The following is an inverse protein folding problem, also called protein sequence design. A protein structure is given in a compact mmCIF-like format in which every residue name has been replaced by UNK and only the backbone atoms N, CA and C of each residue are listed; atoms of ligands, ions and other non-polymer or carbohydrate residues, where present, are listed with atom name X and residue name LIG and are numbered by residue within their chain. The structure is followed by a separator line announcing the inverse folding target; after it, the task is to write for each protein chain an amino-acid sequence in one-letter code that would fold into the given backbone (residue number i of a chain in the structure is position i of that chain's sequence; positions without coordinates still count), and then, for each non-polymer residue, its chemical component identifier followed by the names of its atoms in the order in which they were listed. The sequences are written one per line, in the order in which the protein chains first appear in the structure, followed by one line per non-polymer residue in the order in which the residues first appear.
data_IF_865131966986
#
_entry.id   IF_865131966986
#
_cell.length_a   1.000
_cell.length_b   1.000
_cell.length_c   1.000
_cell.angle_alpha   90.00
_cell.angle_beta   90.00
_cell.angle_gamma   90.00
#
_symmetry.space_group_name_H-M   'P 1'
#
loop_
_entity.id
_entity.type
_entity.pdbx_description
1 polymer ?
#
# COMPACT_ATOMS: atom_id res chain seq x y z
N UNK A 1 14.73 -7.64 -21.29
CA UNK A 1 14.44 -8.62 -20.39
C UNK A 1 14.93 -9.62 -20.16
N UNK A 2 15.21 -10.61 -19.34
CA UNK A 2 15.69 -11.73 -19.14
C UNK A 2 14.81 -13.10 -19.49
N UNK A 3 14.51 -13.13 -20.65
CA UNK A 3 14.79 -14.80 -21.53
C UNK A 3 13.73 -16.21 -20.83
N UNK A 4 12.65 -15.40 -20.11
CA UNK A 4 11.68 -16.39 -19.14
C UNK A 4 10.22 -16.36 -19.51
N UNK A 5 9.11 -16.65 -20.56
CA UNK A 5 8.36 -16.23 -20.95
C UNK A 5 7.12 -16.90 -20.10
N UNK A 6 7.60 -17.81 -18.47
CA UNK A 6 6.68 -18.10 -17.50
C UNK A 6 7.41 -19.03 -16.79
N UNK A 7 7.21 -19.59 -15.75
CA UNK A 7 8.05 -20.24 -15.06
C UNK A 7 6.87 -21.50 -14.19
N UNK A 8 6.58 -22.86 -14.56
CA UNK A 8 5.72 -23.15 -13.68
C UNK A 8 6.01 -24.72 -12.88
N UNK A 9 6.09 -24.65 -11.64
CA UNK A 9 7.03 -26.71 -11.29
C UNK A 9 5.83 -26.86 -10.08
N UNK A 10 4.28 -26.84 -10.50
CA UNK A 10 3.43 -27.23 -9.47
C UNK A 10 3.09 -28.72 -9.83
N UNK A 11 3.20 -29.67 -10.61
CA UNK A 11 2.85 -30.74 -10.94
C UNK A 11 4.19 -31.75 -11.79
N UNK A 12 3.44 -32.80 -10.71
CA UNK A 12 5.04 -33.81 -11.31
C UNK A 12 5.60 -34.10 -13.05
N UNK A 13 4.64 -33.57 -13.57
CA UNK A 13 4.99 -33.83 -14.94
C UNK A 13 5.86 -32.47 -15.15
N UNK A 14 6.18 -32.00 -14.25
CA UNK A 14 6.73 -30.50 -14.80
C UNK A 14 8.30 -31.02 -15.59
N UNK A 15 8.73 -30.42 -16.48
CA UNK A 15 10.20 -30.49 -17.28
C UNK A 15 11.45 -30.27 -15.92
N UNK A 16 12.32 -30.62 -16.19
CA UNK A 16 13.24 -31.08 -15.42
C UNK A 16 14.03 -29.28 -14.67
N UNK A 17 13.89 -29.06 -13.36
CA UNK A 17 13.55 -27.23 -13.15
C UNK A 17 12.80 -26.49 -13.52
N UNK A 18 11.24 -26.77 -13.91
CA UNK A 18 10.45 -26.45 -13.97
C UNK A 18 10.23 -26.14 -15.34
N UNK A 19 8.57 -26.34 -16.04
CA UNK A 19 8.13 -25.77 -17.40
C UNK A 19 8.60 -24.15 -17.57
N UNK A 20 9.38 -23.69 -18.45
CA UNK A 20 9.82 -22.26 -18.78
C UNK A 20 11.27 -22.28 -18.30
N UNK A 21 11.89 -22.71 -17.41
CA UNK A 21 13.27 -22.69 -16.75
C UNK A 21 14.19 -22.62 -18.05
N UNK A 22 14.18 -23.08 -19.34
CA UNK A 22 14.92 -23.28 -20.31
C UNK A 22 14.56 -22.47 -21.81
N UNK A 23 13.35 -21.26 -21.24
CA UNK A 23 12.36 -20.82 -22.46
C UNK A 23 11.50 -21.14 -22.87
N UNK A 24 10.89 -22.42 -22.40
CA UNK A 24 9.79 -22.73 -23.19
C UNK A 24 9.16 -21.73 -23.04
N UNK A 25 7.79 -21.32 -24.05
CA UNK A 25 6.79 -20.79 -23.58
C UNK A 25 5.17 -21.53 -23.55
N UNK A 26 5.73 -22.98 -23.15
CA UNK A 26 4.50 -23.92 -22.77
C UNK A 26 4.67 -24.99 -21.72
N UNK A 27 4.12 -25.44 -20.81
CA UNK A 27 4.49 -26.44 -19.95
C UNK A 27 3.85 -27.64 -20.61
N UNK A 28 4.34 -28.94 -19.99
CA UNK A 28 4.22 -30.41 -20.38
C UNK A 28 3.02 -30.96 -20.45
N UNK A 29 1.90 -30.19 -19.25
CA UNK A 29 0.71 -30.07 -19.60
C UNK A 29 -0.18 -29.44 -20.66
N UNK A 30 0.49 -28.65 -21.40
CA UNK A 30 0.23 -27.60 -22.26
C UNK A 30 -0.07 -26.00 -22.28
N UNK A 31 -0.24 -26.15 -20.51
CA UNK A 31 -0.10 -24.09 -20.38
C UNK A 31 0.88 -23.19 -21.11
N UNK A 32 -0.17 -22.44 -21.99
CA UNK A 32 0.81 -21.68 -22.34
C UNK A 32 1.00 -20.16 -21.61
N UNK A 33 2.57 -19.50 -22.20
CA UNK A 33 3.07 -18.82 -20.77
C UNK A 33 2.26 -17.53 -20.72
N UNK A 34 1.24 -16.64 -21.53
CA UNK A 34 0.22 -16.11 -21.31
C UNK A 34 -0.65 -16.50 -20.21
N UNK A 35 -1.68 -17.92 -19.94
CA UNK A 35 -2.07 -18.42 -18.95
C UNK A 35 -1.30 -18.69 -17.81
N UNK A 36 -0.02 -19.38 -17.68
CA UNK A 36 0.52 -19.11 -16.78
C UNK A 36 0.51 -18.42 -15.82
N UNK A 37 0.61 -17.08 -16.77
CA UNK A 37 1.41 -15.84 -16.15
C UNK A 37 -0.28 -14.94 -15.57
N UNK A 38 -0.86 -15.16 -16.12
CA UNK A 38 -2.54 -14.52 -15.80
C UNK A 38 -3.09 -15.75 -14.45
N UNK A 39 -2.20 -16.48 -14.23
CA UNK A 39 -2.72 -17.87 -12.98
C UNK A 39 -1.91 -17.24 -11.62
N UNK A 40 -0.30 -16.66 -12.07
CA UNK A 40 0.61 -15.87 -10.89
C UNK A 40 -0.02 -14.66 -10.90
N UNK A 41 -0.54 -13.60 -11.75
CA UNK A 41 -1.12 -12.89 -11.63
C UNK A 41 -2.11 -12.60 -10.58
N UNK A 42 -2.88 -13.86 -10.39
CA UNK A 42 -4.26 -13.97 -9.67
C UNK A 42 -3.98 -14.34 -8.03
N UNK A 43 -2.69 -15.39 -8.47
CA UNK A 43 -1.96 -15.97 -7.00
C UNK A 43 -1.40 -14.68 -6.30
N UNK A 44 -0.84 -13.63 -7.02
CA UNK A 44 0.20 -12.52 -6.03
C UNK A 44 -1.53 -11.87 -5.78
N UNK A 45 -2.42 -11.39 -6.60
CA UNK A 45 -3.51 -10.47 -6.41
C UNK A 45 -4.11 -11.57 -4.76
N UNK A 46 -4.12 -12.44 -4.97
CA UNK A 46 -4.99 -13.63 -3.54
C UNK A 46 -4.40 -13.40 -2.56
N UNK A 47 -2.50 -12.97 -2.65
CA UNK A 47 -2.16 -12.57 -1.20
C UNK A 47 -2.04 -11.52 -0.54
N UNK A 48 -2.08 -10.24 -1.75
CA UNK A 48 -2.10 -9.16 -1.29
C UNK A 48 -4.20 -8.87 -0.77
N UNK A 49 -4.72 -9.78 -1.31
CA UNK A 49 -6.05 -9.85 -0.79
C UNK A 49 -6.04 -10.12 0.33
N UNK A 50 -5.24 -11.39 1.22
CA UNK A 50 -5.49 -12.25 2.25
C UNK A 50 -4.50 -11.45 3.17
N UNK A 51 -3.84 -10.88 3.10
CA UNK A 51 -3.20 -9.29 3.70
C UNK A 51 -4.42 -8.26 4.18
N UNK A 52 -4.91 -7.84 3.57
CA UNK A 52 -6.85 -7.04 3.95
C UNK A 52 -7.38 -7.89 4.99
N UNK A 53 -7.86 -8.87 4.50
CA UNK A 53 -8.56 -9.73 5.04
C UNK A 53 -7.89 -10.72 6.41
N UNK A 54 -7.20 -10.80 6.67
CA UNK A 54 -6.52 -10.96 7.84
C UNK A 54 -6.77 -10.24 8.81
N UNK A 55 -6.38 -8.69 8.83
CA UNK A 55 -6.98 -7.84 9.38
C UNK A 55 -8.09 -7.57 9.67
N UNK A 56 -8.72 -7.44 8.52
CA UNK A 56 -10.78 -7.30 8.80
C UNK A 56 -11.03 -8.52 9.28
N UNK A 57 -10.50 -9.29 9.56
CA UNK A 57 -10.83 -10.67 10.42
C UNK A 57 -10.55 -10.14 11.98
N UNK A 58 -9.48 -9.89 12.03
CA UNK A 58 -8.88 -9.35 13.26
C UNK A 58 -9.72 -8.81 14.43
N UNK A 59 -10.30 -7.80 13.90
CA UNK A 59 -11.55 -6.67 14.04
C UNK A 59 -12.90 -7.21 14.25
N UNK A 60 -13.01 -8.70 13.73
CA UNK A 60 -14.33 -9.66 13.73
C UNK A 60 -15.24 -9.16 12.34
N UNK A 61 -14.75 -8.57 11.49
CA UNK A 61 -15.64 -8.48 10.09
C UNK A 61 -16.10 -9.46 9.53
N UNK A 62 -16.89 -9.83 8.45
CA UNK A 62 -17.41 -11.10 7.76
C UNK A 62 -16.21 -10.60 6.43
N UNK A 63 -15.78 -11.97 5.88
CA UNK A 63 -14.96 -11.81 4.98
C UNK A 63 -15.75 -13.53 4.11
N UNK A 64 -16.50 -14.47 4.42
CA UNK A 64 -16.76 -15.45 3.34
C UNK A 64 -17.18 -15.24 2.36
N UNK A 65 -17.66 -14.52 1.60
CA UNK A 65 -17.25 -14.18 0.12
C UNK A 65 -16.24 -13.86 -0.50
N UNK A 66 -15.19 -13.02 0.64
CA UNK A 66 -14.25 -13.14 0.11
C UNK A 66 -13.20 -14.29 0.18
N UNK A 67 -13.62 -15.26 0.94
CA UNK A 67 -12.46 -16.68 1.80
C UNK A 67 -13.54 -17.17 0.22
N UNK A 68 -14.35 -17.19 -0.17
CA UNK A 68 -14.83 -17.90 -1.42
C UNK A 68 -14.49 -17.76 -2.51
N UNK A 69 -14.18 -16.33 -3.16
CA UNK A 69 -12.76 -16.17 -3.89
C UNK A 69 -11.78 -16.42 -3.75
N UNK A 70 -11.03 -16.75 -2.60
CA UNK A 70 -9.66 -17.48 -2.59
C UNK A 70 -9.64 -18.52 -2.49
N UNK A 71 -10.76 -19.55 -2.12
CA UNK A 71 -10.96 -20.94 -2.61
C UNK A 71 -11.04 -21.22 -3.75
N UNK A 72 -12.21 -20.61 -4.47
CA UNK A 72 -12.48 -20.46 -5.69
C UNK A 72 -11.31 -20.49 -7.11
N UNK A 73 -10.49 -19.50 -7.09
CA UNK A 73 -9.19 -18.76 -7.52
C UNK A 73 -8.11 -19.91 -7.69
N UNK A 74 -7.72 -20.63 -6.15
CA UNK A 74 -6.92 -21.97 -6.38
C UNK A 74 -7.39 -22.66 -6.58
N UNK A 75 -8.35 -23.14 -6.52
CA UNK A 75 -8.92 -24.44 -7.69
C UNK A 75 -8.84 -24.30 -8.71
N UNK A 76 -9.01 -22.57 -9.38
CA UNK A 76 -8.88 -22.26 -10.93
C UNK A 76 -7.43 -22.91 -11.30
N UNK A 77 -6.46 -22.36 -11.02
CA UNK A 77 -5.43 -22.38 -10.72
C UNK A 77 -4.49 -23.70 -10.82
N UNK A 78 -5.26 -25.03 -10.39
CA UNK A 78 -4.47 -26.39 -10.47
C UNK A 78 -4.27 -26.98 -11.76
N UNK A 79 -3.82 -27.73 -12.01
CA UNK A 79 -3.03 -28.03 -12.75
C UNK A 79 -4.22 -29.10 -13.59
N UNK A 80 -4.54 -28.73 -14.96
CA UNK A 80 -5.36 -29.53 -15.91
C UNK A 80 -6.84 -28.99 -15.32
N UNK A 81 -6.95 -27.80 -14.65
CA UNK A 81 -8.89 -26.97 -14.46
C UNK A 81 -8.66 -26.20 -15.64
N UNK A 82 -8.08 -25.58 -15.89
CA UNK A 82 -8.77 -24.41 -17.03
C UNK A 82 -7.38 -23.92 -18.12
N UNK A 83 -7.61 -24.10 -19.05
CA UNK A 83 -7.19 -23.27 -20.27
C UNK A 83 -7.50 -22.26 -21.66
N UNK A 84 -8.63 -21.83 -20.64
CA UNK A 84 -9.41 -20.76 -21.58
C UNK A 84 -8.98 -19.16 -21.09
N UNK A 85 -8.53 -18.49 -21.71
CA UNK A 85 -8.20 -17.17 -21.86
C UNK A 85 -9.13 -16.31 -21.15
N UNK A 86 -10.48 -16.23 -21.93
CA UNK A 86 -11.66 -15.33 -21.62
C UNK A 86 -11.84 -15.75 -20.39
N UNK A 87 -12.03 -17.11 -19.63
CA UNK A 87 -12.60 -17.77 -18.40
C UNK A 87 -11.46 -17.24 -17.69
N UNK A 88 -9.93 -17.20 -17.65
CA UNK A 88 -8.83 -16.47 -16.61
C UNK A 88 -9.07 -15.27 -16.74
N UNK A 89 -9.65 -14.66 -17.99
CA UNK A 89 -9.58 -12.61 -17.68
C UNK A 89 -11.24 -12.33 -16.52
N UNK A 90 -12.03 -13.44 -17.10
CA UNK A 90 -12.76 -13.65 -15.64
C UNK A 90 -12.98 -13.76 -14.71
N UNK A 91 -12.16 -14.66 -14.50
CA UNK A 91 -11.62 -15.39 -12.97
C UNK A 91 -10.71 -13.74 -12.44
N UNK A 92 -9.37 -13.26 -12.96
CA UNK A 92 -9.05 -12.27 -12.52
C UNK A 92 -9.72 -11.32 -12.58
N UNK A 93 -10.63 -10.64 -13.26
CA UNK A 93 -11.79 -9.49 -12.98
C UNK A 93 -12.62 -10.09 -11.89
N UNK A 94 -12.56 -11.05 -11.04
CA UNK A 94 -13.77 -11.83 -9.83
C UNK A 94 -12.91 -11.34 -8.53
N UNK A 95 -11.60 -11.50 -8.73
CA UNK A 95 -10.51 -11.50 -8.01
C UNK A 95 -10.39 -9.99 -7.50
N UNK A 96 -9.96 -9.20 -8.99
CA UNK A 96 -10.74 -7.71 -8.79
C UNK A 96 -11.91 -7.44 -7.92
N UNK A 97 -12.82 -7.65 -8.43
CA UNK A 97 -14.13 -7.59 -7.59
C UNK A 97 -14.35 -7.63 -5.69
N UNK A 98 -13.12 -8.93 -5.45
CA UNK A 98 -12.99 -9.50 -4.01
C UNK A 98 -12.43 -8.14 -3.40
N UNK A 99 -11.34 -8.26 -4.14
CA UNK A 99 -10.26 -6.84 -3.63
C UNK A 99 -10.75 -5.73 -3.57
N UNK A 100 -11.97 -5.13 -4.52
CA UNK A 100 -12.35 -4.02 -3.74
C UNK A 100 -13.32 -4.11 -2.40
N UNK A 101 -13.63 -5.27 -2.47
CA UNK A 101 -14.89 -5.83 -1.25
C UNK A 101 -13.72 -5.66 -0.03
N UNK A 102 -12.83 -6.49 -0.51
CA UNK A 102 -12.34 -6.44 1.29
C UNK A 102 -11.45 -4.98 1.55
N UNK A 103 -10.89 -4.12 0.51
CA UNK A 103 -10.97 -2.57 0.92
C UNK A 103 -12.00 -2.04 1.54
N UNK A 104 -12.90 -2.49 1.52
CA UNK A 104 -14.22 -1.58 1.76
C UNK A 104 -14.81 -2.04 3.04
N UNK A 105 -14.75 -3.72 3.05
CA UNK A 105 -15.01 -4.34 4.52
C UNK A 105 -13.77 -3.46 5.89
N UNK A 106 -12.57 -3.76 5.20
CA UNK A 106 -11.48 -3.34 5.67
C UNK A 106 -11.19 -1.59 6.27
N UNK A 107 -11.81 -0.75 5.50
CA UNK A 107 -11.96 0.49 5.97
C UNK A 107 -13.32 0.90 6.13
N UNK A 108 -14.05 0.23 6.24
CA UNK A 108 -15.59 -0.12 7.57
C UNK A 108 -15.13 -0.64 8.53
N UNK A 109 -14.48 -1.60 9.09
CA UNK A 109 -13.74 -2.20 10.26
C UNK A 109 -12.68 -1.50 11.15
N UNK A 110 -12.08 -0.50 10.28
CA UNK A 110 -10.76 0.13 10.70
C UNK A 110 -11.99 2.02 11.38
N UNK A 111 -12.47 2.18 10.25
CA UNK A 111 -13.46 3.59 11.23
C UNK A 111 -14.29 3.04 12.04
N UNK A 112 -15.28 1.83 11.91
CA UNK A 112 -16.16 1.29 13.33
C UNK A 112 -14.86 1.40 14.63
N UNK A 113 -13.74 0.66 14.51
CA UNK A 113 -13.11 0.32 15.41
C UNK A 113 -12.46 1.36 16.05
N UNK A 114 -12.09 2.31 15.13
CA UNK A 114 -10.99 3.34 15.48
C UNK A 114 -11.36 5.16 15.43
N UNK A 115 -12.96 4.85 14.78
CA UNK A 115 -13.22 6.59 14.19
C UNK A 115 -12.63 6.51 13.24
N UNK A 116 -13.44 7.53 11.94
CA UNK A 116 -13.00 8.05 10.95
C UNK A 116 -11.47 8.79 11.01
N UNK A 117 -10.58 8.76 10.00
CA UNK A 117 -9.09 9.56 9.84
C UNK A 117 -9.16 10.94 10.41
N UNK A 118 -8.82 11.64 10.45
CA UNK A 118 -8.90 13.39 10.07
C UNK A 118 -7.73 13.93 10.20
N UNK A 119 -7.35 14.60 8.93
CA UNK A 119 -5.89 15.57 8.41
C UNK A 119 -5.10 15.89 10.15
N UNK A 120 -4.32 15.48 10.30
CA UNK A 120 -3.39 15.41 11.32
C UNK A 120 -2.08 16.19 11.25
N UNK A 121 -0.94 16.69 11.64
CA UNK A 121 0.22 17.03 11.23
C UNK A 121 1.05 16.58 12.06
N UNK A 122 2.24 15.26 12.41
CA UNK A 122 2.88 14.92 13.27
C UNK A 122 3.72 14.81 13.20
N UNK A 123 5.31 14.69 14.48
CA UNK A 123 6.43 15.20 14.39
C UNK A 123 7.30 13.76 13.59
N UNK A 124 8.16 14.28 13.05
CA UNK A 124 8.86 13.21 12.32
C UNK A 124 10.64 13.18 12.38
N UNK A 125 10.95 12.23 13.13
CA UNK A 125 12.49 11.40 13.28
C UNK A 125 12.41 12.70 14.97
N UNK A 126 11.87 12.87 15.74
CA UNK A 126 11.82 13.30 17.15
C UNK A 126 11.30 12.01 18.17
N UNK A 127 12.19 11.74 19.02
CA UNK A 127 12.14 10.54 20.26
C UNK A 127 12.68 10.57 21.10
N UNK A 128 11.88 10.13 22.16
CA UNK A 128 13.07 10.15 23.53
C UNK A 128 12.45 9.14 24.63
N UNK A 129 13.01 9.22 25.85
CA UNK A 129 12.41 8.31 26.77
C UNK A 129 12.83 6.73 26.75
N UNK A 130 12.42 5.60 27.38
CA UNK A 130 11.70 4.53 26.94
C UNK A 130 10.92 4.38 25.54
N UNK A 131 11.13 3.78 24.58
CA UNK A 131 10.39 3.56 23.60
C UNK A 131 10.35 2.12 22.69
N UNK A 132 8.90 1.91 22.09
CA UNK A 132 9.15 1.28 21.03
C UNK A 132 8.43 1.93 19.78
N UNK A 133 9.25 1.51 18.95
CA UNK A 133 8.79 1.38 17.28
C UNK A 133 8.19 0.33 16.74
N UNK A 134 6.82 0.66 16.10
CA UNK A 134 6.10 -0.08 15.40
C UNK A 134 5.59 0.40 13.81
N UNK A 135 6.26 -0.79 13.43
CA UNK A 135 5.89 -1.13 11.82
C UNK A 135 5.54 -1.97 11.35
N UNK A 136 4.77 -2.24 9.89
CA UNK A 136 4.03 -2.69 9.23
C UNK A 136 2.68 -1.83 9.57
N UNK A 137 1.24 -2.82 9.36
CA UNK A 137 -0.16 -2.06 9.41
C UNK A 137 -0.94 -2.45 10.29
N UNK A 138 -1.07 -3.21 11.24
CA UNK A 138 -2.05 -3.64 11.86
C UNK A 138 -2.05 -2.55 13.01
N UNK A 139 -3.40 -2.30 12.73
CA UNK A 139 -3.67 -0.97 13.68
C UNK A 139 -5.01 -2.02 14.89
N UNK A 140 -4.88 -2.96 14.70
CA UNK A 140 -5.83 -3.56 15.94
C UNK A 140 -4.47 -4.41 16.98
N UNK A 141 -2.94 -4.80 16.63
CA UNK A 141 -1.96 -4.78 16.99
C UNK A 141 -1.75 -3.74 17.89
N UNK A 142 -1.37 -2.83 17.25
CA UNK A 142 -1.31 -1.13 17.58
C UNK A 142 -2.64 -0.63 18.88
N UNK A 143 -3.36 -1.03 18.66
CA UNK A 143 -4.62 -0.91 19.64
C UNK A 143 -4.00 -1.36 20.79
N UNK A 144 -4.33 -2.71 20.99
CA UNK A 144 -3.30 -3.92 22.23
C UNK A 144 -2.48 -2.96 22.61
N UNK A 145 -1.75 -2.74 22.32
CA UNK A 145 -0.46 -2.75 22.47
C UNK A 145 -0.35 -0.99 23.02
N UNK A 146 -1.06 -0.14 22.96
CA UNK A 146 -1.48 1.57 23.49
C UNK A 146 -1.89 1.13 24.72
N UNK A 147 -2.94 -0.07 24.86
CA UNK A 147 -3.59 -0.21 26.09
C UNK A 147 -2.62 -0.57 26.96
N UNK A 148 -1.70 -1.99 26.63
CA UNK A 148 -0.79 -2.86 27.27
C UNK A 148 0.01 -1.60 27.92
N UNK A 149 0.34 -0.68 26.92
CA UNK A 149 1.68 0.76 27.56
C UNK A 149 1.00 1.77 28.39
N UNK A 150 -0.14 1.73 28.35
CA UNK A 150 -0.80 2.88 29.24
C UNK A 150 -0.37 3.08 30.58
N UNK A 151 0.51 4.32 30.41
CA UNK A 151 0.73 4.90 32.15
C UNK A 151 2.40 3.62 32.60
N UNK A 152 2.82 3.11 31.70
CA UNK A 152 4.15 2.78 31.81
C UNK A 152 5.33 3.09 31.43
N UNK A 153 5.27 4.61 30.98
CA UNK A 153 6.27 5.48 30.77
C UNK A 153 7.09 4.73 29.73
N UNK A 154 6.55 4.21 28.66
CA UNK A 154 6.92 3.95 27.38
C UNK A 154 6.41 4.85 26.23
N UNK A 155 6.97 5.14 25.35
CA UNK A 155 6.35 5.93 24.32
C UNK A 155 6.45 5.63 23.04
N UNK A 156 5.30 5.38 22.22
CA UNK A 156 5.07 4.44 20.80
C UNK A 156 5.51 5.47 19.78
N UNK A 157 6.13 5.09 19.43
CA UNK A 157 6.50 5.70 17.56
C UNK A 157 6.27 4.73 16.64
N UNK A 158 5.43 5.14 15.07
CA UNK A 158 5.27 4.94 13.89
C UNK A 158 6.21 4.91 13.03
N UNK A 159 6.73 3.71 12.18
CA UNK A 159 7.39 3.90 11.37
C UNK A 159 6.68 3.46 9.90
N UNK A 160 7.36 3.69 8.88
CA UNK A 160 6.45 3.45 7.67
C UNK A 160 4.88 3.39 7.14
N UNK A 161 4.27 2.08 7.09
CA UNK A 161 2.57 2.22 7.09
C UNK A 161 2.08 2.38 7.85
N UNK A 162 2.60 2.61 9.16
CA UNK A 162 1.81 2.60 10.28
C UNK A 162 1.66 4.30 10.35
N UNK A 163 2.62 5.14 9.82
CA UNK A 163 2.10 6.64 9.70
C UNK A 163 0.44 7.41 10.01
N UNK A 164 -0.41 6.32 9.26
CA UNK A 164 -1.70 6.91 9.32
C UNK A 164 -2.44 6.33 10.63
N UNK A 165 -1.90 5.32 11.30
CA UNK A 165 -2.63 5.39 13.11
C UNK A 165 -2.33 6.70 13.57
N UNK A 166 -2.07 7.41 13.20
CA UNK A 166 -2.29 8.78 14.19
C UNK A 166 -3.25 9.93 13.56
N UNK A 167 -3.64 9.13 12.72
CA UNK A 167 -5.38 9.94 12.27
C UNK A 167 -6.68 9.83 13.01
N UNK A 168 -6.37 8.61 13.12
CA UNK A 168 -7.80 7.71 13.86
C UNK A 168 -7.83 8.22 15.42
N UNK A 169 -8.83 8.90 15.87
CA UNK A 169 -9.54 9.16 17.29
C UNK A 169 -9.12 8.63 18.17
N UNK A 170 -9.93 7.07 18.06
CA UNK A 170 -9.17 6.31 19.14
C UNK A 170 -8.08 5.87 19.36
N UNK A 171 -6.88 5.98 18.55
CA UNK A 171 -5.66 5.68 18.73
C UNK A 171 -5.02 7.15 18.89
N UNK A 172 -5.27 8.32 18.56
CA UNK A 172 -4.22 9.26 19.13
C UNK A 172 -4.63 9.77 20.22
N UNK A 173 -5.94 9.39 20.99
CA UNK A 173 -6.21 9.84 22.31
C UNK A 173 -5.38 9.69 23.53
N UNK A 174 -4.62 8.16 23.11
CA UNK A 174 -3.16 7.89 23.73
C UNK A 174 -2.05 8.85 23.54
N UNK A 175 -1.71 9.80 25.07
CA UNK A 175 -0.77 11.14 24.74
C UNK A 175 0.81 10.44 24.68
N UNK A 176 1.28 9.02 24.79
CA UNK A 176 2.35 8.09 24.63
C UNK A 176 2.51 7.77 22.97
N UNK A 177 1.22 7.68 22.10
CA UNK A 177 1.91 7.76 20.54
C UNK A 177 2.38 8.75 20.01
N UNK A 178 3.59 9.29 20.05
CA UNK A 178 3.94 10.48 19.88
C UNK A 178 4.22 10.76 18.32
N UNK A 179 4.84 9.99 17.78
CA UNK A 179 5.13 10.26 16.46
C UNK A 179 5.84 9.59 15.34
N UNK A 180 6.13 9.80 14.07
CA UNK A 180 7.19 8.87 13.28
C UNK A 180 8.49 8.77 13.41
N UNK A 181 9.05 7.74 13.15
CA UNK A 181 9.91 7.80 12.89
C UNK A 181 11.13 6.79 11.62
N UNK A 182 11.88 7.44 10.60
CA UNK A 182 12.30 6.80 9.60
C UNK A 182 11.27 7.05 8.06
N UNK A 183 11.46 6.41 7.05
CA UNK A 183 10.62 6.89 5.84
C UNK A 183 10.01 5.45 5.36
N UNK A 184 9.92 5.32 4.46
CA UNK A 184 9.83 3.80 3.59
C UNK A 184 10.16 2.51 4.33
N UNK A 185 9.56 1.59 4.22
CA UNK A 185 10.55 0.28 4.59
C UNK A 185 11.77 -0.06 4.68
N UNK A 186 12.31 0.58 3.75
CA UNK A 186 13.88 -0.01 3.12
C UNK A 186 14.95 0.68 4.10
N UNK A 187 14.58 1.58 4.66
CA UNK A 187 15.81 2.56 5.73
C UNK A 187 15.83 1.70 6.78
N UNK A 188 15.07 0.54 6.84
CA UNK A 188 14.75 0.00 8.77
C UNK A 188 16.51 -0.71 9.16
N UNK A 189 17.19 -1.42 8.65
CA UNK A 189 17.81 -1.91 8.66
C UNK A 189 18.96 -0.78 9.82
N UNK A 190 19.02 0.49 9.31
CA UNK A 190 19.89 1.80 9.20
C UNK A 190 19.25 2.18 10.46
N UNK A 191 17.83 2.46 10.32
CA UNK A 191 17.37 2.73 11.65
C UNK A 191 16.88 2.57 12.73
N UNK A 192 16.72 1.01 12.91
CA UNK A 192 16.21 -0.02 13.86
C UNK A 192 17.87 -0.17 14.67
N UNK A 193 18.96 -0.24 13.99
CA UNK A 193 19.94 -0.08 14.92
C UNK A 193 20.48 1.35 15.39
N UNK A 194 19.76 2.15 14.96
CA UNK A 194 19.78 3.35 15.49
C UNK A 194 18.85 3.66 16.31
N UNK A 195 17.69 3.26 16.30
CA UNK A 195 16.43 3.61 17.39
C UNK A 195 16.64 2.35 18.45
N UNK A 196 17.36 2.59 19.73
CA UNK A 196 17.36 1.82 20.46
C UNK A 196 16.64 1.27 21.49
N UNK A 197 15.21 1.43 21.05
CA UNK A 197 13.95 0.71 22.30
C UNK A 197 13.97 -0.15 21.17
N UNK A 198 12.75 -0.96 21.92
CA UNK A 198 12.13 -2.03 21.60
C UNK A 198 11.64 -1.88 20.04
N UNK A 199 11.49 -3.30 19.28
CA UNK A 199 10.37 -2.86 17.72
C UNK A 199 9.84 -3.88 17.73
N UNK A 200 8.43 -3.74 17.32
CA UNK A 200 7.29 -4.43 16.61
C UNK A 200 7.09 -4.47 15.23
N UNK A 201 7.30 -5.77 14.42
CA UNK A 201 6.87 -5.58 13.38
C UNK A 201 5.59 -6.35 12.99
N UNK A 202 4.29 -5.97 12.57
CA UNK A 202 3.31 -6.39 13.08
C UNK A 202 3.09 -7.00 11.31
N UNK A 203 3.62 -6.83 10.54
CA UNK A 203 3.04 -7.04 9.09
C UNK A 203 4.81 -6.91 8.09
N UNK A 204 4.27 -7.83 6.39
CA UNK A 204 5.74 -6.85 6.01
C UNK A 204 5.48 -5.45 5.33
N UNK A 205 7.12 -4.49 5.53
CA UNK A 205 8.37 -5.09 5.24
C UNK A 205 9.05 -5.17 6.03
N UNK A 206 9.42 -6.68 6.53
CA UNK A 206 10.61 -6.91 7.61
C UNK A 206 12.06 -7.70 6.85
N UNK A 207 13.40 -7.01 7.06
CA UNK A 207 14.02 -7.33 6.30
C UNK A 207 15.23 -8.55 6.78
N UNK A 208 15.18 -9.66 6.44
CA UNK A 208 15.82 -10.56 6.74
C UNK A 208 17.35 -10.09 7.81
N UNK A 209 17.40 -10.43 9.36
CA UNK A 209 18.76 -10.13 9.79
C UNK A 209 19.65 -10.44 9.35
N UNK A 210 20.55 -9.18 9.21
CA UNK A 210 22.07 -9.56 8.55
C UNK A 210 23.48 -9.21 9.86
N UNK A 211 24.48 -9.64 9.48
CA UNK A 211 25.30 -9.54 10.36
C UNK A 211 25.92 -7.95 11.16
N UNK A 212 25.24 -7.40 10.45
CA UNK A 212 24.91 -5.62 10.74
C UNK A 212 23.69 -5.37 11.41
N UNK A 213 23.10 -5.92 11.76
CA UNK A 213 21.90 -6.08 12.93
C UNK A 213 22.07 -6.05 13.82
N UNK A 214 21.94 -4.69 14.51
CA UNK A 214 22.72 -4.77 16.49
C UNK A 214 21.04 -4.69 17.32
N UNK A 215 20.03 -5.23 16.73
CA UNK A 215 18.43 -5.14 17.28
C UNK A 215 17.83 -6.11 17.31
N UNK A 216 18.60 -7.33 17.25
CA UNK A 216 18.06 -9.00 17.35
C UNK A 216 16.90 -9.23 18.35
N UNK A 217 17.90 -9.01 19.46
CA UNK A 217 17.41 -9.19 20.57
C UNK A 217 16.33 -8.08 21.25
N UNK A 218 15.94 -7.11 20.50
CA UNK A 218 14.33 -6.04 20.85
C UNK A 218 13.75 -5.84 19.74
N UNK A 219 13.58 -6.68 18.28
CA UNK A 219 13.06 -7.00 17.42
C UNK A 219 11.84 -8.01 18.43
N UNK A 220 10.75 -7.51 17.99
CA UNK A 220 8.78 -8.60 17.92
C UNK A 220 8.51 -8.56 16.45
N UNK A 221 8.19 -10.13 16.07
CA UNK A 221 7.15 -10.47 15.50
C UNK A 221 5.59 -10.27 15.83
N UNK A 222 4.91 -9.63 15.20
CA UNK A 222 3.46 -10.23 15.90
C UNK A 222 2.85 -10.68 14.32
N UNK A 223 1.33 -11.89 14.82
CA UNK A 223 1.25 -12.53 14.15
C UNK A 223 2.11 -13.20 12.81
N UNK A 224 2.03 -13.21 11.55
CA UNK A 224 2.77 -13.78 10.60
C UNK A 224 4.13 -13.25 10.65
N UNK A 225 4.35 -11.95 11.10
CA UNK A 225 5.64 -11.01 10.40
C UNK A 225 6.89 -11.76 11.31
N UNK A 226 7.66 -12.50 10.70
CA UNK A 226 8.61 -12.84 11.50
C UNK A 226 10.06 -12.84 10.53
N UNK A 227 11.59 -13.27 11.34
CA UNK A 227 13.03 -13.17 10.88
C UNK A 227 13.43 -14.37 11.74
N UNK A 228 14.56 -15.11 11.45
CA UNK A 228 15.17 -15.85 11.97
C UNK A 228 15.56 -15.49 13.28
N UNK A 229 15.32 -16.17 14.47
CA UNK A 229 15.77 -15.61 16.09
C UNK A 229 15.15 -14.62 16.56
N UNK A 230 13.99 -13.99 16.06
CA UNK A 230 13.09 -13.06 17.16
C UNK A 230 12.37 -13.58 17.82
N UNK A 231 11.73 -12.79 18.80
CA UNK A 231 10.58 -13.61 19.53
C UNK A 231 9.51 -12.83 18.83
N UNK A 232 8.29 -13.78 19.22
CA UNK A 232 6.89 -13.43 18.44
C UNK A 232 6.16 -13.36 20.10
N UNK A 233 5.34 -12.13 19.59
CA UNK A 233 4.24 -11.88 20.31
C UNK A 233 2.72 -13.15 20.37
N UNK A 234 2.57 -13.51 21.92
CA UNK A 234 1.47 -14.73 21.54
C UNK A 234 0.21 -14.15 21.89
N UNK A 235 -0.96 -14.85 21.86
CA UNK A 235 -1.96 -14.72 22.70
C UNK A 235 -2.66 -13.04 23.02
N UNK A 236 -1.85 -12.00 22.05
CA UNK A 236 -1.73 -10.28 22.58
C UNK A 236 -1.23 -10.45 23.57
N UNK A 237 -0.02 -10.86 24.14
CA UNK A 237 0.53 -10.42 25.46
C UNK A 237 1.96 -10.11 25.10
N UNK A 238 1.79 -8.76 25.38
CA UNK A 238 2.77 -7.51 24.80
C UNK A 238 3.37 -7.26 26.07
N UNK A 239 3.48 -8.40 27.19
CA UNK A 239 4.75 -8.40 28.61
C UNK A 239 5.90 -8.16 27.74
N UNK A 240 6.67 -9.53 27.26
CA UNK A 240 7.63 -9.47 26.87
C UNK A 240 8.28 -8.45 26.15
N UNK A 241 7.92 -8.33 25.46
CA UNK A 241 7.76 -6.47 24.31
C UNK A 241 8.17 -5.64 25.44
N UNK A 242 7.27 -5.60 26.06
CA UNK A 242 7.15 -4.42 27.25
C UNK A 242 8.42 -4.14 28.04
N UNK A 243 8.41 -5.12 28.84
CA UNK A 243 9.95 -5.63 29.83
C UNK A 243 10.85 -5.48 28.78
N UNK A 244 11.06 -6.02 27.57
CA UNK A 244 12.77 -5.41 26.46
C UNK A 244 12.57 -3.99 26.58
N UNK A 245 11.88 -2.96 26.06
CA UNK A 245 11.56 -1.83 26.04
C UNK A 245 12.09 -1.20 27.19
N UNK A 246 11.78 -1.43 28.65
CA UNK A 246 12.37 -0.67 29.79
C UNK A 246 13.28 -1.16 29.97
N UNK A 247 13.89 -2.40 29.81
CA UNK A 247 15.67 -2.71 29.75
C UNK A 247 16.27 -2.17 29.06
N UNK A 248 15.97 -1.62 27.47
CA UNK A 248 16.66 -1.00 26.65
C UNK A 248 17.03 0.38 26.61
N UNK A 249 17.86 1.05 26.51
CA UNK A 249 18.30 2.52 26.76
C UNK A 249 17.43 3.71 26.19
N UNK A 250 17.45 4.62 26.95
CA UNK A 250 16.39 5.79 26.38
C UNK A 250 16.85 6.19 24.92
N UNK A 251 15.63 6.52 24.19
CA UNK A 251 16.56 7.26 22.89
C UNK A 251 16.71 8.51 23.25
N UNK A 252 17.81 8.82 22.02
CA UNK A 252 18.97 9.45 21.90
C UNK A 252 19.00 9.76 20.59
N UNK A 253 19.45 11.27 19.70
CA UNK A 253 19.62 11.16 18.58
C UNK A 253 18.40 11.21 17.64
N UNK A 254 17.54 11.16 18.36
CA UNK A 254 16.05 12.20 17.41
C UNK A 254 15.95 13.54 17.75
N UNK A 255 15.97 14.40 17.24
CA UNK A 255 15.54 15.73 17.75
C UNK A 255 15.50 16.17 16.36
N UNK A 256 14.43 16.14 15.54
CA UNK A 256 14.04 16.73 14.20
C UNK A 256 12.77 18.01 14.74
N UNK A 257 12.91 18.95 13.81
CA UNK A 257 11.68 19.80 13.44
C UNK A 257 10.95 19.38 12.43
N UNK A 258 11.00 18.85 11.63
CA UNK A 258 10.38 17.96 10.59
C UNK A 258 9.29 17.78 10.78
N UNK A 259 7.95 17.53 9.97
CA UNK A 259 6.71 16.91 10.31
C UNK A 259 6.32 16.56 9.10
N UNK A 260 4.86 15.31 9.21
CA UNK A 260 4.48 14.39 8.13
C UNK A 260 3.06 15.06 8.35
N UNK A 261 2.03 14.91 7.19
CA UNK A 261 1.23 15.16 6.97
C UNK A 261 -0.07 13.75 7.06
N UNK A 262 -0.84 13.06 7.54
CA UNK A 262 -1.81 12.06 7.41
C UNK A 262 -3.09 12.44 7.66
N UNK A 263 -3.71 11.54 6.94
CA UNK A 263 -5.44 11.54 8.06
C UNK A 263 -6.44 12.18 7.11
N UNK A 264 -5.84 12.22 5.68
CA UNK A 264 -7.11 12.64 4.43
C UNK A 264 -8.04 11.46 3.63
N UNK A 265 -8.54 10.71 5.10
CA UNK A 265 -9.70 9.50 4.14
C UNK A 265 -10.89 10.10 3.81
N UNK A 266 -11.40 9.17 2.62
CA UNK A 266 -12.49 9.95 1.91
C UNK A 266 -13.30 10.13 2.64
N UNK A 267 -13.60 9.39 3.54
CA UNK A 267 -15.21 10.13 4.47
C UNK A 267 -15.03 11.24 5.41
N UNK A 268 -13.36 12.31 5.23
CA UNK A 268 -13.17 13.27 5.94
C UNK A 268 -12.79 13.78 4.40
N UNK A 269 -12.54 13.66 3.07
CA UNK A 269 -12.38 14.54 2.14
C UNK A 269 -14.10 14.96 1.16
N UNK A 270 -14.58 13.77 1.54
CA UNK A 270 -16.23 13.78 1.54
C UNK A 270 -16.96 15.44 1.86
N UNK A 271 -16.89 15.52 2.87
CA UNK A 271 -17.19 16.27 3.62
C UNK A 271 -17.00 17.86 3.40
N UNK A 272 -15.67 17.80 2.07
CA UNK A 272 -15.40 19.20 1.60
C UNK A 272 -15.71 18.78 -0.12
N UNK A 273 -16.45 17.91 -0.37
CA UNK A 273 -16.96 17.58 -1.96
C UNK A 273 -17.75 18.96 -2.58
N UNK A 274 -18.38 19.96 -2.15
CA UNK A 274 -19.18 20.90 -2.41
C UNK A 274 -17.59 22.39 -3.21
N UNK A 275 -16.83 21.95 -1.66
CA UNK A 275 -15.54 23.25 -2.40
C UNK A 275 -14.98 22.57 -3.20
N UNK A 276 -14.57 21.22 -3.03
CA UNK A 276 -13.40 20.60 -4.19
C UNK A 276 -14.81 21.05 -5.74
N UNK A 277 -15.98 20.39 -5.90
CA UNK A 277 -16.44 20.89 -6.98
C UNK A 277 -16.49 21.72 -7.39
N UNK A 278 -17.09 22.78 -6.66
CA UNK A 278 -16.38 24.86 -7.31
C UNK A 278 -15.59 25.02 -7.31
N UNK A 279 -14.22 24.33 -6.58
CA UNK A 279 -13.16 25.10 -7.18
C UNK A 279 -12.08 24.44 -7.86
N UNK A 280 -13.37 22.94 -8.75
CA UNK A 280 -12.93 22.66 -10.32
C UNK A 280 -13.63 23.28 -11.05
N UNK A 281 -14.85 23.75 -10.96
CA UNK A 281 -15.78 24.24 -11.67
C UNK A 281 -15.02 25.61 -12.14
N UNK A 282 -14.93 26.27 -10.97
CA UNK A 282 -14.23 27.68 -11.27
C UNK A 282 -12.94 27.17 -11.91
N UNK A 283 -12.55 26.60 -12.62
CA UNK A 283 -11.31 26.51 -13.00
C UNK A 283 -9.62 26.35 -11.51
N UNK A 284 -10.13 26.67 -10.29
CA UNK A 284 -9.04 26.79 -9.47
C UNK A 284 -8.28 25.17 -8.90
N UNK A 285 -8.80 24.30 -9.56
CA UNK A 285 -8.35 22.93 -9.53
C UNK A 285 -8.41 22.60 -10.87
N UNK A 286 -7.44 22.26 -11.46
CA UNK A 286 -7.11 21.89 -12.75
C UNK A 286 -6.82 20.55 -12.89
N UNK A 287 -6.31 19.63 -11.83
CA UNK A 287 -6.56 18.18 -12.17
C UNK A 287 -6.24 17.25 -10.47
N UNK A 288 -6.40 16.02 -10.74
CA UNK A 288 -5.98 15.68 -9.70
C UNK A 288 -4.58 14.58 -10.39
N UNK A 289 -4.11 13.88 -9.19
CA UNK A 289 -2.84 13.32 -9.58
C UNK A 289 -3.05 12.41 -8.49
N UNK A 290 -3.19 11.15 -8.71
CA UNK A 290 -3.26 9.82 -8.11
C UNK A 290 -1.63 9.49 -8.07
N UNK A 291 -0.82 10.19 -7.29
CA UNK A 291 0.69 9.37 -7.23
C UNK A 291 0.71 8.32 -6.08
N UNK A 292 0.63 7.12 -5.99
CA UNK A 292 -0.08 6.16 -4.96
C UNK A 292 1.20 4.97 -5.34
N UNK A 293 1.55 4.04 -3.98
CA UNK A 293 1.73 2.77 -3.82
C UNK A 293 2.91 2.45 -3.29
N UNK A 294 3.87 1.77 -3.58
CA UNK A 294 4.82 1.11 -2.76
C UNK A 294 6.19 1.50 -3.69
N UNK A 295 6.79 1.68 -2.39
CA UNK A 295 8.25 2.12 -2.10
C UNK A 295 9.40 0.88 -2.34
N UNK A 296 10.59 1.27 -3.08
CA UNK A 296 11.22 0.02 -3.12
C UNK A 296 13.20 0.92 -2.76
N UNK A 297 13.73 -0.02 -2.34
CA UNK A 297 15.07 0.63 -2.90
C UNK A 297 15.26 1.07 -4.39
N UNK A 298 16.51 1.73 -4.46
CA UNK A 298 17.17 2.32 -5.87
C UNK A 298 16.67 3.28 -6.32
N UNK A 299 17.14 4.41 -7.58
CA UNK A 299 17.26 5.98 -7.77
C UNK A 299 15.23 5.31 -8.85
N UNK A 300 15.29 4.48 -9.51
CA UNK A 300 14.16 4.72 -10.37
C UNK A 300 12.91 5.65 -10.43
N UNK A 301 12.98 5.18 -8.99
CA UNK A 301 11.38 5.80 -7.84
C UNK A 301 11.88 7.19 -7.87
N UNK A 302 12.92 7.76 -8.13
CA UNK A 302 13.22 9.31 -7.90
C UNK A 302 12.01 10.08 -8.68
N UNK A 303 11.02 9.65 -9.86
CA UNK A 303 10.88 9.80 -10.60
C UNK A 303 9.51 10.27 -10.08
N UNK A 304 8.97 9.70 -8.84
CA UNK A 304 7.93 9.82 -8.47
C UNK A 304 7.58 11.15 -7.87
N UNK A 305 9.13 11.22 -6.81
CA UNK A 305 9.44 12.93 -6.40
C UNK A 305 9.61 14.01 -7.41
N UNK A 306 10.43 13.96 -8.31
CA UNK A 306 10.46 14.86 -9.31
C UNK A 306 9.09 15.14 -10.06
N UNK A 307 8.51 13.91 -10.37
CA UNK A 307 6.87 14.06 -10.97
C UNK A 307 5.80 15.41 -9.80
N UNK A 308 5.75 14.71 -9.00
CA UNK A 308 5.16 15.65 -7.22
C UNK A 308 5.60 16.71 -7.17
N UNK A 309 7.09 17.41 -7.51
CA UNK A 309 7.52 18.51 -7.29
C UNK A 309 7.22 19.56 -8.66
N UNK A 310 7.03 18.66 -9.54
CA UNK A 310 7.11 19.39 -10.83
C UNK A 310 5.45 19.79 -11.31
N UNK A 311 4.64 18.90 -10.72
CA UNK A 311 3.05 19.52 -10.84
C UNK A 311 2.93 21.11 -10.06
N UNK A 312 2.35 21.74 -11.42
CA UNK A 312 1.25 23.27 -11.02
C UNK A 312 0.71 23.24 -9.94
N UNK A 313 0.77 24.67 -9.17
CA UNK A 313 0.42 25.16 -7.99
C UNK A 313 -1.49 24.74 -7.70
N UNK A 314 -1.95 24.28 -9.61
CA UNK A 314 -3.67 24.31 -9.42
C UNK A 314 -3.64 22.86 -9.39
N UNK A 315 -3.01 21.83 -9.15
CA UNK A 315 -3.19 20.51 -8.71
C UNK A 315 -3.07 20.03 -7.87
N UNK A 316 -3.98 18.80 -7.27
CA UNK A 316 -4.07 18.34 -5.75
C UNK A 316 -3.09 17.29 -6.36
N UNK A 317 -2.69 16.78 -5.67
CA UNK A 317 -2.28 15.03 -5.07
C UNK A 317 -2.46 14.14 -4.19
N UNK A 318 -3.19 13.25 -4.47
CA UNK A 318 -3.76 12.57 -3.84
C UNK A 318 -2.75 10.60 -3.57
N UNK A 319 -2.64 11.02 -2.75
CA UNK A 319 -1.61 9.24 -2.13
C UNK A 319 -2.30 8.58 -1.27
N UNK A 320 -1.69 7.59 -1.15
CA UNK A 320 -1.36 6.24 -0.45
C UNK A 320 -0.54 5.28 -0.41
N UNK A 321 -0.50 4.69 0.43
CA UNK A 321 1.13 3.41 0.82
C UNK A 321 2.32 4.00 0.66
N UNK A 322 2.85 3.34 1.65
CA UNK A 322 4.83 3.58 1.70
C UNK A 322 5.33 4.59 0.56
N UNK A 323 4.63 4.91 -0.76
CA UNK A 323 5.53 5.27 -1.58
C UNK A 323 5.19 7.27 -1.16
N UNK A 324 4.60 7.05 -0.96
CA UNK A 324 4.28 8.80 -0.15
C UNK A 324 5.95 9.75 0.28
N UNK A 325 6.55 8.28 1.16
CA UNK A 325 8.04 8.77 1.54
C UNK A 325 8.74 9.20 0.82
N UNK A 326 8.27 9.24 -0.89
CA UNK A 326 9.52 9.40 -1.89
C UNK A 326 9.10 11.35 -1.87
N UNK A 327 7.67 12.04 -0.95
CA UNK A 327 7.61 13.31 -1.15
C UNK A 327 6.74 14.18 -0.17
N UNK A 328 6.28 13.19 0.53
CA UNK A 328 5.46 13.67 2.09
C UNK A 328 6.04 14.55 2.77
N UNK A 329 7.68 14.82 2.66
CA UNK A 329 8.56 16.12 3.08
C UNK A 329 8.30 17.17 2.49
N UNK A 330 7.32 17.21 1.64
CA UNK A 330 7.27 18.54 1.62
C UNK A 330 5.62 19.21 1.75
N UNK A 331 6.00 20.12 1.94
CA UNK A 331 4.33 21.28 1.90
C UNK A 331 4.19 21.76 1.02
N UNK A 332 3.11 20.93 0.14
CA UNK A 332 2.70 21.52 -0.77
C UNK A 332 1.94 22.31 -1.44
N UNK A 333 1.40 22.91 0.33
CA UNK A 333 0.00 24.15 0.43
C UNK A 333 -0.92 23.71 0.35
N UNK A 334 -1.97 24.77 -0.19
CA UNK A 334 -3.37 25.18 -0.42
C UNK A 334 -3.54 25.23 -1.70
N UNK A 335 -4.65 25.12 -2.36
CA UNK A 335 -5.48 25.58 -3.59
C UNK A 335 -5.39 27.09 -3.25
N UNK A 336 -4.83 27.75 -4.13
CA UNK A 336 -5.41 29.15 -4.51
C UNK A 336 -6.14 30.23 -3.88
N UNK A 337 -6.30 30.84 -3.11
CA UNK A 337 -7.97 31.28 -2.79
C UNK A 337 -8.97 30.14 -2.25
N UNK A 338 -8.53 28.95 -1.56
CA UNK A 338 -9.59 27.82 -1.24
C UNK A 338 -8.80 27.68 0.21
N UNK A 339 -9.36 26.30 0.80
CA UNK A 339 -8.79 25.64 1.98
C UNK A 339 -8.65 24.61 2.03
N UNK A 340 -8.65 24.08 0.28
CA UNK A 340 -8.13 22.68 -0.54
C UNK A 340 -6.58 22.24 -0.04
N UNK A 341 -6.07 21.42 0.83
CA UNK A 341 -4.66 20.48 0.35
C UNK A 341 -4.63 20.59 -0.70
N UNK A 342 -2.98 20.69 -1.60
CA UNK A 342 -2.41 20.49 -2.23
C UNK A 342 -2.23 19.01 -1.82
N UNK A 343 -1.80 18.24 -0.82
CA UNK A 343 -1.29 17.14 -0.56
C UNK A 343 -2.55 16.66 0.36
N UNK A 344 -3.14 15.57 -0.25
CA UNK A 344 -4.27 14.38 0.99
C UNK A 344 -3.42 12.98 0.56
N UNK A 345 -3.25 12.91 1.85
CA UNK A 345 -3.20 11.36 2.47
C UNK A 345 -4.05 10.59 2.78
N UNK A 346 -4.37 9.59 2.13
CA UNK A 346 -5.68 9.34 1.93
C UNK A 346 -5.35 7.88 3.07
N UNK A 347 -4.04 7.36 3.41
CA UNK A 347 -3.71 6.53 4.57
C UNK A 347 -2.49 5.12 4.01
N UNK A 348 -2.65 3.80 4.45
CA UNK A 348 -2.32 2.78 4.08
C UNK A 348 -2.58 2.84 2.54
N UNK A 349 -2.12 1.76 2.06
CA UNK A 349 -2.40 0.86 1.06
C UNK A 349 -3.69 0.30 0.73
N UNK A 350 -4.66 -0.49 1.60
CA UNK A 350 -5.90 -0.45 1.39
C UNK A 350 -6.76 0.43 1.56
N UNK A 351 -6.29 1.92 2.17
CA UNK A 351 -6.85 2.89 2.16
C UNK A 351 -7.01 3.31 0.39
N UNK A 352 -6.47 3.07 -0.54
CA UNK A 352 -6.56 3.15 -1.99
C UNK A 352 -7.63 2.84 -2.86
N UNK A 353 -8.77 2.48 -1.65
CA UNK A 353 -10.03 2.38 -2.50
C UNK A 353 -10.99 3.66 -1.88
N UNK A 354 -10.35 4.34 -1.34
CA UNK A 354 -10.38 5.94 -0.54
C UNK A 354 -10.43 6.68 -1.72
N UNK A 355 -9.47 6.56 -2.57
CA UNK A 355 -9.56 7.47 -4.17
C UNK A 355 -10.22 7.14 -5.17
N UNK A 356 -10.86 5.88 -5.53
CA UNK A 356 -11.91 5.07 -5.90
C UNK A 356 -13.02 5.88 -5.99
N UNK A 357 -13.18 5.20 -4.02
CA UNK A 357 -14.52 6.86 -3.63
C UNK A 357 -14.76 8.01 -3.48
N UNK A 358 -13.46 9.02 -3.79
CA UNK A 358 -13.84 10.16 -4.06
C UNK A 358 -13.89 10.39 -5.70
N UNK A 359 -13.30 9.70 -6.57
CA UNK A 359 -13.63 9.78 -7.97
C UNK A 359 -14.97 9.35 -7.88
N UNK A 360 -15.74 8.30 -7.41
CA UNK A 360 -17.51 7.89 -7.68
C UNK A 360 -17.58 9.13 -7.49
N UNK A 361 -18.13 9.41 -6.51
CA UNK A 361 -18.49 11.09 -5.59
C UNK A 361 -18.30 12.47 -7.14
N UNK A 362 -16.87 12.82 -7.29
CA UNK A 362 -16.95 13.26 -8.21
C UNK A 362 -17.45 13.14 -9.62
N UNK A 363 -18.04 12.03 -9.77
CA UNK A 363 -17.94 11.86 -11.23
C UNK A 363 -19.64 11.46 -11.36
N UNK A 364 -20.64 11.27 -10.02
CA UNK A 364 -22.08 11.49 -10.06
C UNK A 364 -22.11 13.15 -9.54
N UNK A 365 -21.40 13.68 -8.70
CA UNK A 365 -21.68 15.13 -8.62
C UNK A 365 -21.30 16.19 -9.83
N UNK A 366 -20.77 16.02 -10.89
CA UNK A 366 -20.49 16.53 -12.35
C UNK A 366 -20.86 15.54 -13.35
N UNK A 367 -21.70 14.89 -13.32
CA UNK A 367 -22.45 13.88 -14.62
C UNK A 367 -20.72 13.44 -15.55
N UNK A 368 -19.92 13.35 -15.21
CA UNK A 368 -18.95 13.31 -15.83
C UNK A 368 -18.16 11.63 -15.97
N UNK A 369 -18.19 10.94 -16.69
CA UNK A 369 -17.98 9.61 -16.56
C UNK A 369 -16.67 9.66 -16.07
N UNK A 370 -15.81 8.62 -15.13
CA UNK A 370 -15.18 8.41 -14.32
C UNK A 370 -13.94 8.26 -14.91
N UNK A 371 -13.65 7.85 -16.25
CA UNK A 371 -12.51 7.90 -17.24
C UNK A 371 -12.28 9.18 -17.66
N UNK A 372 -13.51 10.08 -17.70
CA UNK A 372 -13.19 11.51 -18.58
C UNK A 372 -12.63 12.45 -17.25
N UNK A 373 -13.13 12.80 -15.68
CA UNK A 373 -12.30 13.59 -14.64
C UNK A 373 -10.92 13.86 -15.17
N UNK A 374 -10.89 14.86 -14.69
CA UNK A 374 -9.61 15.44 -14.96
C UNK A 374 -8.50 14.83 -13.69
N UNK A 375 -8.37 13.43 -13.66
CA UNK A 375 -7.55 12.82 -12.99
C UNK A 375 -6.47 12.03 -13.50
N UNK A 376 -5.24 12.04 -13.28
CA UNK A 376 -3.67 11.39 -13.75
C UNK A 376 -3.77 10.51 -12.82
N UNK A 377 -3.44 9.15 -13.26
CA UNK A 377 -3.06 7.95 -12.27
C UNK A 377 -2.07 7.43 -12.65
N UNK A 378 -0.71 7.96 -11.56
CA UNK A 378 0.47 7.33 -12.16
C UNK A 378 0.77 6.45 -10.20
N UNK A 379 0.69 5.47 -10.33
CA UNK A 379 0.95 4.23 -9.24
C UNK A 379 2.51 3.62 -9.80
N UNK A 380 3.37 3.97 -7.80
CA UNK A 380 4.22 2.10 -7.75
C UNK A 380 3.95 1.15 -7.38
N UNK A 381 4.71 0.23 -7.60
CA UNK A 381 4.38 -0.96 -6.78
C UNK A 381 5.51 -1.89 -6.84
N UNK A 382 5.56 -2.96 -5.97
CA UNK A 382 6.79 -3.38 -5.23
C UNK A 382 6.20 -5.07 -5.00
N UNK A 383 5.41 -4.74 -4.12
CA UNK A 383 4.82 -6.10 -3.82
C UNK A 383 3.14 -6.39 -3.72
N UNK A 384 2.26 -7.72 -3.24
CA UNK A 384 0.97 -8.38 -3.74
C UNK A 384 0.03 -7.47 -3.58
N UNK A 385 0.01 -6.78 -2.51
CA UNK A 385 -0.87 -5.77 -2.08
C UNK A 385 -1.42 -4.39 -3.48
N UNK A 386 -0.05 -3.84 -3.89
CA UNK A 386 0.03 -3.32 -4.81
C UNK A 386 -0.74 -3.94 -6.32
N UNK A 387 -0.43 -5.20 -6.09
CA UNK A 387 -1.14 -6.01 -6.81
C UNK A 387 -2.93 -5.97 -7.30
N UNK A 388 -2.97 -6.74 -6.23
CA UNK A 388 -4.65 -6.71 -5.89
C UNK A 388 -5.10 -5.34 -6.12
N UNK A 389 -4.69 -4.03 -5.90
CA UNK A 389 -4.76 -2.80 -5.94
C UNK A 389 -4.95 -2.69 -8.00
N UNK A 390 -4.17 -2.79 -8.61
CA UNK A 390 -4.47 -2.95 -9.76
C UNK A 390 -5.04 -3.69 -10.38
N UNK A 391 -5.72 -5.15 -10.29
CA UNK A 391 -6.54 -5.86 -10.76
C UNK A 391 -8.27 -5.05 -10.23
N UNK A 392 -8.40 -4.73 -8.77
CA UNK A 392 -9.34 -3.83 -8.03
C UNK A 392 -9.76 -2.94 -9.15
N UNK A 393 -8.74 -2.09 -10.04
CA UNK A 393 -8.60 -0.79 -10.95
C UNK A 393 -9.30 -1.10 -11.92
N UNK A 394 -8.78 -2.70 -12.52
CA UNK A 394 -9.12 -2.96 -13.76
C UNK A 394 -10.87 -3.29 -13.65
N UNK A 395 -11.16 -4.17 -12.93
CA UNK A 395 -12.26 -4.61 -12.63
C UNK A 395 -13.10 -3.51 -12.25
N UNK A 396 -12.84 -2.46 -12.11
CA UNK A 396 -13.99 -1.13 -11.74
C UNK A 396 -13.86 -0.43 -13.15
N UNK A 397 -12.55 -1.05 -14.49
CA UNK A 397 -13.33 -0.28 -15.73
C UNK A 397 -12.08 0.90 -15.71
N UNK A 398 -11.41 1.25 -14.74
CA UNK A 398 -10.10 2.07 -14.48
C UNK A 398 -9.75 2.45 -15.72
N UNK A 399 -9.38 3.38 -16.40
CA UNK A 399 -8.00 3.57 -17.54
C UNK A 399 -7.38 4.90 -17.52
N UNK A 400 -6.40 4.45 -18.31
CA UNK A 400 -5.42 5.82 -18.23
C UNK A 400 -4.22 5.53 -16.83
N UNK A 401 -4.12 3.98 -17.01
CA UNK A 401 -3.34 4.20 -15.27
C UNK A 401 -2.04 3.73 -15.58
N UNK A 402 -0.76 4.00 -15.19
CA UNK A 402 0.33 4.55 -15.91
C UNK A 402 1.32 3.88 -14.37
N UNK A 403 1.78 2.76 -14.70
CA UNK A 403 2.71 2.22 -13.50
C UNK A 403 4.08 2.55 -13.74
N UNK A 404 4.55 2.00 -12.52
CA UNK A 404 6.40 2.10 -12.69
C UNK A 404 6.77 1.58 -11.54
N UNK A 405 8.40 1.68 -11.36
CA UNK A 405 9.53 1.99 -12.65
C UNK A 405 8.98 1.03 -13.63
N UNK A 406 9.17 -0.37 -13.07
CA UNK A 406 9.42 -1.69 -14.30
C UNK A 406 7.59 -1.67 -14.26
N UNK A 407 7.81 -2.88 -15.30
CA UNK A 407 6.59 -3.81 -15.57
C UNK A 407 6.47 -4.79 -14.89
N UNK A 408 5.66 -6.08 -14.16
CA UNK A 408 5.45 -6.94 -13.36
C UNK A 408 6.37 -8.13 -14.46
N UNK A 409 7.32 -8.97 -13.64
CA UNK A 409 7.58 -9.73 -15.27
C UNK A 409 6.67 -11.23 -15.43
N UNK A 410 5.61 -11.36 -14.71
CA UNK A 410 4.24 -11.87 -15.20
C UNK A 410 2.94 -11.26 -15.97
N UNK A 411 3.73 -9.89 -16.39
CA UNK A 411 3.14 -9.41 -17.71
C UNK A 411 3.86 -9.46 -19.05
N UNK A 412 3.60 -10.35 -19.76
CA UNK A 412 4.19 -10.60 -21.12
C UNK A 412 3.42 -9.58 -21.88
N UNK A 413 4.00 -9.68 -23.26
CA UNK A 413 3.71 -8.93 -24.64
C UNK A 413 1.63 -9.25 -24.52
N UNK A 414 1.17 -10.75 -24.64
CA UNK A 414 0.17 -10.75 -25.18
C UNK A 414 -0.80 -10.04 -23.66
N UNK A 415 -0.68 -10.12 -22.41
CA UNK A 415 -1.44 -9.50 -21.20
C UNK A 415 -0.96 -7.90 -21.62
N UNK A 416 -0.26 -7.26 -21.81
CA UNK A 416 0.48 -6.39 -22.07
C UNK A 416 -0.86 -5.80 -22.90
N UNK A 417 -0.65 -6.36 -24.14
CA UNK A 417 -1.35 -6.21 -25.15
C UNK A 417 -2.85 -5.79 -25.09
N UNK A 418 -3.55 -6.69 -24.32
CA UNK A 418 -4.96 -6.90 -23.57
C UNK A 418 -4.95 -5.84 -22.39
N UNK A 419 -4.42 -5.56 -21.64
CA UNK A 419 -4.32 -3.98 -20.80
C UNK A 419 -4.43 -3.19 -21.91
N UNK A 420 -3.53 -2.53 -22.54
CA UNK A 420 -3.29 -1.31 -23.68
C UNK A 420 -4.37 -1.46 -24.31
N UNK A 421 -4.81 -2.12 -25.08
CA UNK A 421 -6.36 -1.92 -25.72
C UNK A 421 -7.47 -1.89 -24.67
N UNK A 422 -7.95 -2.29 -23.70
CA UNK A 422 -9.06 -2.13 -22.78
C UNK A 422 -8.80 -1.52 -21.89
N UNK A 423 -8.13 -1.15 -20.89
CA UNK A 423 -7.50 0.15 -20.25
C UNK A 423 -6.56 1.09 -20.34
N UNK A 424 -5.86 1.29 -21.68
CA UNK A 424 -5.00 2.13 -22.17
C UNK A 424 -3.93 2.30 -20.92
N UNK A 425 -3.48 1.19 -20.27
CA UNK A 425 -2.87 1.29 -19.22
C UNK A 425 -1.16 1.03 -19.98
N UNK A 426 -0.42 2.15 -19.82
CA UNK A 426 1.24 2.01 -19.44
C UNK A 426 2.28 2.50 -18.68
N UNK A 427 3.30 1.95 -19.18
CA UNK A 427 4.32 2.19 -18.62
C UNK A 427 4.88 3.56 -18.29
N UNK A 428 5.27 4.40 -17.39
CA UNK A 428 6.18 5.68 -17.14
C UNK A 428 7.54 5.67 -18.26
N UNK A 429 7.63 6.57 -18.50
CA UNK A 429 9.17 7.03 -19.09
C UNK A 429 9.99 6.81 -18.24
N UNK A 430 10.29 7.10 -17.23
CA UNK A 430 11.16 7.67 -16.61
C UNK A 430 11.58 9.11 -16.76
N UNK A 431 10.97 9.74 -17.58
CA UNK A 431 11.26 11.29 -17.20
C UNK A 431 10.08 11.83 -17.03
N UNK A 432 9.90 12.55 -16.03
CA UNK A 432 8.81 12.96 -15.19
C UNK A 432 7.98 14.41 -15.89
N UNK A 433 9.58 15.21 -16.52
CA UNK A 433 8.83 16.57 -17.07
C UNK A 433 7.99 15.99 -18.47
N UNK A 434 8.75 15.05 -18.75
CA UNK A 434 8.07 14.16 -20.49
C UNK A 434 6.60 13.97 -20.52
N UNK A 435 6.57 13.34 -19.44
CA UNK A 435 5.23 12.53 -19.13
C UNK A 435 4.33 13.50 -18.05
N UNK A 436 4.96 14.23 -17.63
CA UNK A 436 4.04 15.88 -16.61
C UNK A 436 3.18 16.08 -17.89
N UNK A 437 3.71 16.43 -18.94
CA UNK A 437 3.86 17.27 -20.30
C UNK A 437 2.28 16.33 -21.29
N UNK A 438 2.25 15.69 -20.96
CA UNK A 438 1.30 14.17 -21.17
C UNK A 438 0.25 14.35 -20.26
N UNK A 439 0.30 13.94 -19.27
CA UNK A 439 -0.89 13.63 -18.44
C UNK A 439 -1.43 15.58 -17.96
N UNK A 440 -0.89 16.39 -18.74
CA UNK A 440 -1.96 17.45 -18.58
C UNK A 440 -2.85 17.91 -19.72
N UNK A 441 -2.29 16.74 -21.15
CA UNK A 441 -3.12 17.11 -21.90
C UNK A 441 -4.56 16.40 -22.31
N UNK A 442 -4.31 14.96 -21.70
CA UNK A 442 -5.49 13.94 -21.58
C UNK A 442 -5.67 14.45 -20.09
#
# INVERSE_FOLDING_TARGET
MSGLEMFCHQCEMSAPNGCGSKGQSKGTCGKNSTLANLQDMMIFGLKGMSAYRHHANELGANTSEVDKVIADTLYFTLTNSNFNFDEHIKQLLKVGEAGVKIMDILSQAHTNAFGIPSPVKITQNKACGKAILVSGHNLFALKKLLDATKNKGINIYTHSEMLPAHAYPELKKYPHLKGNIGKAWFDQTKLFNEFKGAILMTTNCIVPLRKSCEYKDRLFGYSIAGTDGIRHIENDDFTPLINKALECDDISGFQSDATLVTGGHYKSILNMSDEILKAITSGKIRRFFVIAGCDAPGNDRNYYRDLALSLPKDCVILTSSCGKFRFNDVDFGLIEGTKIPRYIDLGQCNDSNGAVKITTALSEATGIAINDLPISIVLMWMEQKAVIILIALLYLGVKNIHIGPSLPEFINDEILDFLVKNFNLSLISGDAKADLVKFLKN
#
